data_IF_077264414368
#
_entry.id   IF_077264414368
#
_cell.length_a   1.000
_cell.length_b   1.000
_cell.length_c   1.000
_cell.angle_alpha   90.00
_cell.angle_beta   90.00
_cell.angle_gamma   90.00
#
_symmetry.space_group_name_H-M   'P 1'
#
loop_
_entity.id
_entity.type
_entity.pdbx_description
1 polymer ?
#
# COMPACT_ATOMS: atom_id res chain seq x y z
N UNK A 1 -8.32 62.03 -36.22
CA UNK A 1 -9.39 61.24 -35.44
C UNK A 1 -9.65 59.91 -35.70
N UNK A 2 -8.98 58.90 -34.71
CA UNK A 2 -9.05 57.79 -35.59
C UNK A 2 -10.05 57.34 -34.05
N UNK A 3 -11.04 56.50 -34.49
CA UNK A 3 -12.41 56.02 -33.74
C UNK A 3 -11.60 54.64 -33.46
N UNK A 4 -11.26 54.68 -32.12
CA UNK A 4 -11.15 53.30 -31.37
C UNK A 4 -12.40 52.53 -31.24
N UNK A 5 -13.04 52.09 -32.03
CA UNK A 5 -14.35 50.77 -31.85
C UNK A 5 -13.38 50.11 -31.16
N UNK A 6 -14.05 49.84 -29.71
CA UNK A 6 -13.76 48.91 -29.17
C UNK A 6 -14.99 47.45 -29.73
N UNK A 7 -14.01 46.05 -29.17
CA UNK A 7 -14.41 45.24 -29.52
C UNK A 7 -15.81 45.00 -29.06
N UNK A 8 -17.32 44.78 -30.01
CA UNK A 8 -18.34 44.56 -29.85
C UNK A 8 -19.29 43.73 -28.96
N UNK A 9 -19.59 43.83 -27.76
CA UNK A 9 -20.64 43.06 -27.17
C UNK A 9 -20.19 41.42 -27.17
N UNK A 10 -20.84 41.54 -28.08
CA UNK A 10 -21.03 40.12 -28.67
C UNK A 10 -19.96 39.17 -28.78
N UNK A 11 -19.13 39.82 -29.04
CA UNK A 11 -17.37 39.70 -28.90
C UNK A 11 -16.83 39.45 -27.81
N UNK A 12 -16.91 40.05 -27.04
CA UNK A 12 -16.31 39.60 -25.26
C UNK A 12 -17.04 39.06 -24.94
N UNK A 13 -18.50 38.64 -25.37
CA UNK A 13 -19.02 37.21 -24.67
C UNK A 13 -18.85 36.14 -25.13
N UNK A 14 -18.56 36.18 -26.26
CA UNK A 14 -17.91 35.02 -26.78
C UNK A 14 -16.91 34.41 -26.62
N UNK A 15 -15.93 35.62 -26.46
CA UNK A 15 -14.78 35.53 -25.57
C UNK A 15 -14.59 35.29 -24.27
N UNK A 16 -15.45 35.42 -23.57
CA UNK A 16 -15.69 35.17 -21.98
C UNK A 16 -15.89 33.43 -21.90
N UNK A 17 -17.17 33.47 -22.70
CA UNK A 17 -17.92 31.71 -22.72
C UNK A 17 -16.75 30.81 -23.08
N UNK A 18 -16.07 31.30 -24.24
CA UNK A 18 -14.69 30.18 -24.59
C UNK A 18 -13.19 30.11 -23.76
N UNK A 19 -13.35 31.58 -22.67
CA UNK A 19 -12.38 31.36 -21.89
C UNK A 19 -12.95 30.51 -20.36
N UNK A 20 -13.97 30.46 -20.03
CA UNK A 20 -15.00 29.64 -19.07
C UNK A 20 -14.90 28.26 -19.68
N UNK A 21 -15.41 28.15 -20.81
CA UNK A 21 -15.08 26.51 -21.35
C UNK A 21 -14.01 26.18 -21.12
N UNK A 22 -12.87 26.81 -21.52
CA UNK A 22 -11.83 26.23 -21.76
C UNK A 22 -10.94 26.03 -20.44
N UNK A 23 -11.61 26.72 -19.22
CA UNK A 23 -10.76 26.83 -18.03
C UNK A 23 -12.07 25.69 -17.10
N UNK A 24 -13.04 25.25 -17.99
CA UNK A 24 -13.82 23.98 -17.23
C UNK A 24 -13.23 22.73 -17.98
N UNK A 25 -12.60 22.65 -19.03
CA UNK A 25 -12.33 21.60 -19.76
C UNK A 25 -10.73 20.77 -18.93
N UNK A 26 -9.79 22.47 -19.16
CA UNK A 26 -8.54 22.21 -18.24
C UNK A 26 -8.81 21.86 -16.76
N UNK A 27 -9.88 22.14 -16.33
CA UNK A 27 -9.65 21.76 -14.56
C UNK A 27 -10.30 19.98 -14.92
N UNK A 28 -11.35 19.75 -15.86
CA UNK A 28 -11.55 18.31 -15.74
C UNK A 28 -10.59 17.45 -15.85
N UNK A 29 -9.65 17.70 -17.00
CA UNK A 29 -8.46 16.92 -17.32
C UNK A 29 -7.75 16.48 -16.11
N UNK A 30 -7.62 17.87 -15.66
CA UNK A 30 -6.45 17.54 -14.21
C UNK A 30 -6.66 17.16 -13.35
N UNK A 31 -8.44 16.82 -12.78
CA UNK A 31 -8.69 16.25 -11.70
C UNK A 31 -9.13 14.66 -12.01
N UNK A 32 -8.85 14.28 -13.26
CA UNK A 32 -8.78 13.35 -14.12
C UNK A 32 -7.73 12.44 -14.03
N UNK A 33 -6.96 13.37 -14.30
CA UNK A 33 -5.21 12.79 -14.57
C UNK A 33 -4.76 12.78 -13.00
N UNK A 34 -4.44 11.45 -12.55
CA UNK A 34 -3.91 11.19 -11.09
C UNK A 34 -2.34 11.10 -11.74
N UNK A 35 -1.43 11.63 -11.63
CA UNK A 35 0.07 11.53 -11.93
C UNK A 35 0.10 9.72 -11.27
N UNK A 36 1.10 8.53 -12.16
CA UNK A 36 1.24 7.34 -12.16
C UNK A 36 2.18 7.61 -10.77
N UNK A 37 1.63 6.66 -10.00
CA UNK A 37 2.58 6.27 -8.71
C UNK A 37 3.32 5.60 -9.14
N UNK A 38 4.78 6.44 -8.07
CA UNK A 38 6.29 5.81 -8.23
C UNK A 38 5.80 4.52 -7.97
N UNK A 39 6.89 3.62 -9.17
CA UNK A 39 7.56 2.29 -8.53
C UNK A 39 8.05 2.04 -6.99
N UNK A 40 7.42 1.33 -6.51
CA UNK A 40 8.21 0.47 -5.29
C UNK A 40 9.23 -0.30 -5.50
N UNK A 41 10.11 0.08 -5.17
CA UNK A 41 11.42 -0.65 -4.64
C UNK A 41 11.76 -1.36 -3.43
N UNK A 42 11.72 -3.06 -3.66
CA UNK A 42 11.42 -3.95 -2.73
C UNK A 42 12.79 -4.39 -2.32
N UNK A 43 13.51 -4.38 -1.43
CA UNK A 43 14.64 -5.27 -1.11
C UNK A 43 14.47 -6.67 -1.34
N UNK A 44 15.57 -7.06 -1.71
CA UNK A 44 15.27 -8.74 -1.93
C UNK A 44 15.91 -9.23 -0.45
N UNK A 45 14.51 -9.93 0.26
CA UNK A 45 15.05 -11.05 1.04
C UNK A 45 14.74 -12.51 1.00
N UNK A 46 15.49 -13.12 1.61
CA UNK A 46 15.03 -14.96 1.58
C UNK A 46 13.46 -15.16 2.16
N UNK A 47 12.43 -15.86 0.96
CA UNK A 47 11.27 -16.00 1.49
C UNK A 47 11.23 -17.23 0.70
N UNK A 48 11.27 -18.75 1.54
CA UNK A 48 11.51 -20.08 0.70
C UNK A 48 9.81 -20.38 0.16
N UNK A 49 9.21 -20.19 1.23
CA UNK A 49 7.55 -20.34 1.39
C UNK A 49 6.66 -19.35 0.41
N UNK A 50 7.69 -18.38 -0.23
CA UNK A 50 6.73 -17.64 -1.18
C UNK A 50 5.83 -17.85 -2.61
N UNK A 51 6.62 -19.50 -3.26
CA UNK A 51 5.88 -20.21 -3.88
C UNK A 51 4.49 -21.04 -3.18
N UNK A 52 4.81 -21.11 -2.04
CA UNK A 52 3.41 -21.70 -1.29
C UNK A 52 2.14 -21.45 -1.13
N UNK A 53 1.13 -22.42 -1.88
CA UNK A 53 -0.22 -21.92 -1.60
C UNK A 53 -0.80 -20.93 -0.69
N UNK A 54 -0.67 -21.01 0.11
CA UNK A 54 -1.30 -19.50 1.28
C UNK A 54 -0.77 -18.58 0.37
N UNK A 55 0.39 -18.17 0.23
CA UNK A 55 1.04 -17.02 -0.18
C UNK A 55 0.52 -16.96 -1.91
N UNK A 56 0.61 -18.05 -2.81
CA UNK A 56 -0.36 -17.45 -3.74
C UNK A 56 -1.77 -17.08 -3.91
N UNK A 57 -2.52 -17.72 -3.01
CA UNK A 57 -3.80 -17.05 -2.68
C UNK A 57 -3.85 -15.81 -2.26
N UNK A 58 -3.11 -15.59 -0.61
CA UNK A 58 -3.31 -14.34 -0.58
C UNK A 58 -2.83 -13.05 -1.54
N UNK A 59 -1.26 -13.13 -2.17
CA UNK A 59 -0.96 -12.37 -3.22
C UNK A 59 -2.59 -12.16 -4.22
N UNK A 60 -2.87 -13.01 -4.78
CA UNK A 60 -4.23 -12.98 -5.70
C UNK A 60 -5.59 -12.26 -5.31
N UNK A 61 -5.32 -11.76 -3.65
CA UNK A 61 -6.52 -11.52 -3.27
C UNK A 61 -5.92 -10.01 -2.56
N UNK A 62 -4.68 -9.64 -2.67
CA UNK A 62 -5.14 -8.16 -1.94
C UNK A 62 -5.78 -7.40 -2.65
N UNK A 63 -5.92 -6.08 -2.24
CA UNK A 63 -6.59 -5.10 -2.97
C UNK A 63 -5.75 -4.40 -3.27
N UNK A 64 -6.65 -3.44 -4.23
CA UNK A 64 -6.21 -2.27 -5.01
C UNK A 64 -5.63 -1.11 -4.00
N UNK A 65 -6.23 -1.03 -2.88
CA UNK A 65 -6.45 0.01 -1.49
C UNK A 65 -5.97 -0.91 -0.50
N UNK A 66 -4.99 0.32 0.44
CA UNK A 66 -5.34 0.10 1.93
C UNK A 66 -5.09 1.53 2.36
N UNK A 67 -6.49 1.57 2.80
CA UNK A 67 -6.29 3.00 3.30
C UNK A 67 -6.73 4.09 1.72
N UNK A 68 -5.79 4.98 2.48
CA UNK A 68 -5.05 5.84 1.19
C UNK A 68 -4.22 5.31 0.70
N UNK A 69 -3.80 4.37 0.70
CA UNK A 69 -2.46 3.84 -0.06
C UNK A 69 -3.21 2.61 -1.65
N UNK A 70 -2.87 3.21 -2.90
CA UNK A 70 -2.79 2.82 -3.82
C UNK A 70 -1.85 1.44 -4.45
N UNK A 71 -2.43 0.55 -4.71
CA UNK A 71 -1.20 -0.58 -5.61
C UNK A 71 -0.31 -0.11 -6.48
N UNK A 72 0.65 -0.35 -6.25
CA UNK A 72 1.59 0.27 -6.94
C UNK A 72 2.63 -0.73 -8.02
N UNK A 73 3.10 -0.85 -8.67
CA UNK A 73 4.15 -1.47 -9.28
C UNK A 73 4.84 -1.22 -8.87
N UNK A 74 5.98 -2.47 -8.55
CA UNK A 74 7.17 -2.89 -7.84
C UNK A 74 8.56 -2.99 -8.95
N UNK A 75 9.28 -2.43 -8.59
CA UNK A 75 10.73 -2.08 -9.68
C UNK A 75 11.48 -3.64 -9.95
N UNK A 76 11.00 -3.22 -11.08
CA UNK A 76 12.16 -4.66 -11.47
C UNK A 76 13.95 -5.20 -10.93
N UNK A 77 13.93 -6.77 -10.62
CA UNK A 77 13.36 -7.89 -10.65
C UNK A 77 12.31 -7.45 -9.26
N UNK A 78 11.54 -8.08 -9.80
CA UNK A 78 10.04 -8.10 -8.49
C UNK A 78 10.69 -9.41 -7.34
N UNK A 79 10.66 -8.94 -6.44
CA UNK A 79 10.78 -10.38 -5.43
C UNK A 79 9.49 -10.83 -5.06
N UNK A 80 9.94 -12.56 -5.38
CA UNK A 80 9.02 -13.44 -4.64
C UNK A 80 8.13 -13.24 -3.94
N UNK A 81 6.24 -13.31 -3.71
CA UNK A 81 5.63 -13.42 -2.70
C UNK A 81 5.50 -11.75 -1.65
N UNK A 82 5.91 -11.00 -2.97
CA UNK A 82 5.82 -8.87 -2.53
C UNK A 82 4.49 -8.67 -3.38
N UNK A 83 3.97 -7.36 -2.33
CA UNK A 83 3.02 -6.51 -3.08
C UNK A 83 3.31 -5.59 -2.29
N UNK A 84 2.95 -4.35 -3.06
CA UNK A 84 3.35 -2.54 -2.48
C UNK A 84 2.24 -1.92 -2.83
N UNK A 85 2.41 -1.03 -1.97
CA UNK A 85 1.17 -0.12 -1.87
C UNK A 85 1.55 1.72 -1.77
N UNK A 86 1.16 2.88 -2.33
CA UNK A 86 2.07 4.07 -1.93
C UNK A 86 0.57 5.14 -2.00
N UNK A 87 1.18 5.72 -1.15
CA UNK A 87 0.28 6.94 -0.75
C UNK A 87 0.73 8.48 -2.10
N UNK A 88 -0.04 8.97 -2.13
CA UNK A 88 0.52 10.54 -3.08
C UNK A 88 0.94 11.11 -2.08
N UNK A 89 0.59 11.40 -0.39
CA UNK A 89 0.86 12.03 0.73
C UNK A 89 1.77 11.33 1.39
N UNK A 90 2.54 9.91 0.78
CA UNK A 90 3.22 9.47 1.91
C UNK A 90 4.68 9.16 1.31
N UNK A 91 5.77 9.37 1.54
CA UNK A 91 7.08 9.40 1.03
C UNK A 91 7.72 7.82 0.94
N UNK A 92 7.12 6.81 1.96
CA UNK A 92 7.24 5.49 1.94
C UNK A 92 6.22 4.79 1.33
N UNK A 93 6.67 3.53 0.45
CA UNK A 93 5.39 2.09 0.59
C UNK A 93 5.34 1.69 1.60
N UNK A 94 3.80 0.96 1.96
CA UNK A 94 3.51 -0.11 2.35
C UNK A 94 3.90 -1.22 1.60
N UNK A 95 4.17 -2.47 2.25
CA UNK A 95 4.95 -3.23 1.55
C UNK A 95 4.68 -4.38 2.33
N UNK A 96 3.72 -5.84 1.80
CA UNK A 96 4.03 -6.86 2.12
C UNK A 96 5.05 -7.67 1.39
N UNK A 97 5.27 -8.92 2.05
CA UNK A 97 6.28 -9.97 2.10
C UNK A 97 5.83 -11.62 2.64
N UNK A 98 5.64 -11.80 1.64
CA UNK A 98 4.90 -13.48 2.15
C UNK A 98 5.73 -14.33 1.78
N UNK A 99 6.21 -15.78 2.78
CA UNK A 99 6.59 -16.73 2.89
C UNK A 99 8.23 -16.79 3.35
N UNK A 100 8.20 -15.72 4.47
CA UNK A 100 9.32 -15.43 4.84
C UNK A 100 9.58 -16.29 6.18
N UNK A 101 10.92 -16.88 6.46
CA UNK A 101 11.36 -17.42 7.79
C UNK A 101 10.66 -16.95 9.28
N UNK A 102 10.72 -17.62 10.03
CA UNK A 102 10.17 -17.30 11.28
C UNK A 102 11.08 -15.72 11.60
N UNK A 103 10.59 -14.97 12.29
CA UNK A 103 11.89 -13.73 12.60
C UNK A 103 12.14 -14.07 13.76
N UNK A 104 14.02 -14.18 13.69
CA UNK A 104 14.60 -14.35 14.91
C UNK A 104 14.33 -13.99 15.88
N UNK A 105 13.92 -12.74 16.38
CA UNK A 105 13.14 -11.95 17.53
C UNK A 105 12.74 -12.62 18.24
N UNK A 106 11.67 -13.46 17.25
CA UNK A 106 10.38 -13.74 17.89
C UNK A 106 10.36 -15.28 19.10
N UNK A 107 10.33 -15.00 19.95
CA UNK A 107 10.89 -15.88 21.12
C UNK A 107 9.31 -15.85 22.28
N UNK A 108 9.77 -17.13 22.64
CA UNK A 108 8.75 -17.02 24.08
C UNK A 108 8.64 -15.85 25.00
N UNK A 109 7.58 -15.52 25.10
CA UNK A 109 7.18 -13.92 26.13
C UNK A 109 7.61 -12.85 25.08
N UNK A 110 7.69 -13.43 23.54
CA UNK A 110 7.12 -12.03 23.56
C UNK A 110 6.13 -11.33 22.71
N UNK A 111 6.06 -9.85 22.48
CA UNK A 111 4.80 -9.08 22.46
C UNK A 111 3.60 -9.79 21.61
N UNK A 112 2.97 -10.00 21.93
CA UNK A 112 1.48 -10.11 20.49
C UNK A 112 0.62 -9.46 20.42
N UNK A 113 0.44 -8.92 19.35
CA UNK A 113 -0.85 -7.77 19.31
C UNK A 113 -1.82 -8.57 18.32
N UNK A 114 -3.19 -8.85 18.51
CA UNK A 114 -4.21 -9.61 17.69
C UNK A 114 -4.99 -8.50 17.32
N UNK A 115 -5.36 -8.36 15.89
CA UNK A 115 -5.96 -7.35 14.47
C UNK A 115 -6.99 -8.21 13.95
N UNK A 116 -8.03 -8.69 14.08
CA UNK A 116 -8.68 -9.21 13.31
C UNK A 116 -8.66 -10.52 13.25
N UNK A 117 -8.41 -11.10 14.47
CA UNK A 117 -7.97 -12.48 14.75
C UNK A 117 -6.96 -13.18 13.59
N UNK A 118 -5.98 -11.78 13.86
CA UNK A 118 -4.57 -12.23 13.10
C UNK A 118 -3.49 -12.01 14.34
N UNK A 119 -2.77 -12.90 15.05
CA UNK A 119 -1.87 -12.61 15.51
C UNK A 119 -0.39 -12.10 14.87
N UNK A 120 -0.08 -10.85 15.65
CA UNK A 120 0.98 -10.05 14.45
C UNK A 120 1.97 -9.39 16.05
N UNK A 121 3.33 -10.20 15.79
CA UNK A 121 4.49 -9.59 16.03
C UNK A 121 5.36 -8.85 15.57
N UNK A 122 5.16 -7.55 16.54
CA UNK A 122 5.88 -5.76 15.83
C UNK A 122 7.65 -6.26 15.64
N UNK A 123 8.40 -5.59 15.07
CA UNK A 123 9.73 -5.58 14.90
C UNK A 123 9.86 -3.77 14.77
N UNK A 124 10.44 -2.97 15.27
CA UNK A 124 10.90 -1.94 15.18
C UNK A 124 12.07 -1.62 14.87
N UNK A 125 12.46 -1.08 13.54
CA UNK A 125 13.67 -0.13 13.37
C UNK A 125 13.34 1.41 12.74
N UNK A 126 13.99 2.07 13.43
CA UNK A 126 13.96 3.12 13.42
C UNK A 126 12.44 3.66 13.53
N UNK A 127 11.98 4.58 12.23
CA UNK A 127 10.86 5.19 12.11
C UNK A 127 9.66 4.25 11.03
N UNK A 128 10.39 2.86 11.25
CA UNK A 128 8.99 2.26 10.57
C UNK A 128 8.79 0.60 11.38
N UNK A 129 7.73 0.04 11.13
CA UNK A 129 7.46 -1.27 12.21
C UNK A 129 6.79 -2.25 11.11
N UNK A 130 7.82 -3.25 11.12
CA UNK A 130 7.41 -4.62 10.08
C UNK A 130 6.45 -5.53 11.00
N UNK A 131 5.76 -5.57 11.04
CA UNK A 131 4.94 -6.85 11.83
C UNK A 131 4.57 -7.90 10.98
N UNK A 132 4.81 -9.20 11.91
CA UNK A 132 4.84 -10.62 11.12
C UNK A 132 3.40 -11.24 11.87
N UNK A 133 2.87 -12.13 10.91
CA UNK A 133 1.81 -13.12 11.66
C UNK A 133 2.79 -14.10 12.08
N UNK A 134 2.34 -14.58 13.23
CA UNK A 134 2.73 -15.40 13.93
C UNK A 134 1.96 -16.86 14.30
N UNK A 135 0.59 -16.63 13.86
CA UNK A 135 -0.20 -17.74 13.99
C UNK A 135 -0.89 -18.21 12.37
N UNK A 136 -0.37 -18.52 11.22
CA UNK A 136 -0.51 -18.59 10.10
C UNK A 136 0.56 -19.46 9.37
N UNK A 137 -0.05 -20.20 8.39
CA UNK A 137 0.93 -21.46 7.95
C UNK A 137 2.11 -21.11 7.25
N UNK A 138 2.47 -20.10 7.03
CA UNK A 138 3.14 -19.19 6.62
C UNK A 138 3.47 -17.63 7.25
N UNK A 139 4.96 -16.80 7.39
CA UNK A 139 4.79 -15.44 8.19
C UNK A 139 4.78 -14.70 6.86
N UNK A 140 3.64 -13.83 7.19
CA UNK A 140 3.48 -12.46 6.37
C UNK A 140 4.07 -11.52 7.00
N UNK A 141 5.04 -10.50 6.18
CA UNK A 141 5.24 -9.54 7.43
C UNK A 141 4.56 -8.27 6.64
N UNK A 142 4.31 -7.00 7.39
CA UNK A 142 3.36 -6.18 6.58
C UNK A 142 4.33 -5.26 7.28
N UNK A 143 5.70 -4.15 6.56
CA UNK A 143 6.28 -3.23 6.24
C UNK A 143 5.21 -1.75 6.78
N UNK A 144 4.77 -0.91 7.67
CA UNK A 144 3.88 0.22 7.45
C UNK A 144 5.30 1.46 7.95
N UNK A 145 5.08 2.49 6.69
CA UNK A 145 5.71 3.72 7.16
C UNK A 145 4.87 4.74 8.53
N UNK A 146 6.10 5.14 8.67
CA UNK A 146 5.12 6.53 10.20
C UNK A 146 3.96 6.87 9.72
N UNK A 147 3.13 7.28 10.25
CA UNK A 147 1.93 7.90 9.95
C UNK A 147 1.04 6.96 9.26
N UNK A 148 1.20 5.69 8.49
CA UNK A 148 0.13 5.19 7.67
C UNK A 148 -1.35 4.93 8.60
N UNK A 149 -1.54 4.82 9.91
CA UNK A 149 -2.62 4.30 10.77
C UNK A 149 -2.85 3.17 10.65
N UNK A 150 -3.81 2.40 11.45
CA UNK A 150 -4.25 1.82 11.19
C UNK A 150 -4.70 0.50 10.04
N UNK A 151 -5.54 1.17 9.54
CA UNK A 151 -6.33 0.71 8.38
C UNK A 151 -5.33 -0.47 7.49
N UNK A 152 -4.50 -0.22 6.75
CA UNK A 152 -3.52 -1.10 6.61
C UNK A 152 -3.55 -2.23 6.93
N UNK A 153 -3.15 -2.75 8.05
CA UNK A 153 -2.63 -3.41 9.26
C UNK A 153 -4.11 -4.05 9.14
N UNK A 154 -5.37 -3.63 9.68
CA UNK A 154 -6.60 -4.16 9.63
C UNK A 154 -7.33 -4.74 8.57
N UNK A 155 -6.92 -4.15 7.39
CA UNK A 155 -7.86 -5.02 6.02
C UNK A 155 -6.99 -6.26 6.09
N UNK A 156 -5.65 -6.02 5.89
CA UNK A 156 -4.81 -7.46 5.48
C UNK A 156 -4.90 -8.35 6.55
N UNK A 157 -5.24 -7.75 7.68
CA UNK A 157 -5.90 -8.92 8.93
C UNK A 157 -6.92 -9.91 8.74
N UNK A 158 -7.83 -9.15 7.96
CA UNK A 158 -9.22 -9.56 7.53
C UNK A 158 -9.04 -10.30 6.49
N UNK A 159 -8.37 -9.82 5.38
CA UNK A 159 -8.05 -10.83 4.29
C UNK A 159 -7.33 -12.04 4.73
N UNK A 160 -6.38 -11.73 5.11
CA UNK A 160 -5.32 -12.95 6.02
C UNK A 160 -6.30 -14.07 6.60
N UNK A 161 -7.26 -13.19 7.59
CA UNK A 161 -8.10 -14.90 8.30
C UNK A 161 -9.29 -15.25 7.08
N UNK A 162 -9.54 -14.77 5.96
CA UNK A 162 -10.21 -15.35 5.08
C UNK A 162 -9.32 -16.13 4.01
N UNK A 163 -8.28 -16.06 3.50
CA UNK A 163 -7.20 -16.30 3.02
C UNK A 163 -6.32 -18.04 3.65
N UNK A 164 -6.94 -17.87 5.08
CA UNK A 164 -5.56 -18.50 5.71
C UNK A 164 -5.74 -19.47 6.96
N UNK A 165 -5.82 -20.39 7.01
CA UNK A 165 -6.57 -20.96 8.71
C UNK A 165 -5.58 -20.53 9.54
N UNK A 166 -5.93 -20.73 11.14
CA UNK A 166 -5.38 -19.92 12.16
C UNK A 166 -4.51 -21.35 12.46
N UNK A 167 -3.15 -21.11 12.92
CA UNK A 167 -2.39 -22.57 13.46
C UNK A 167 -1.52 -22.11 15.05
N UNK A 168 -1.32 -22.95 15.77
CA UNK A 168 -0.57 -22.55 17.21
C UNK A 168 0.54 -21.47 16.55
N UNK A 169 0.91 -20.68 17.57
CA UNK A 169 2.04 -19.98 17.70
C UNK A 169 3.46 -20.89 17.43
N UNK A 170 4.17 -20.38 17.06
CA UNK A 170 5.99 -21.23 17.58
C UNK A 170 6.85 -20.62 17.28
N UNK A 171 6.97 -19.62 18.55
CA UNK A 171 8.11 -19.33 18.91
C UNK A 171 9.66 -20.10 19.37
N UNK A 172 10.74 -18.80 18.93
CA UNK A 172 11.64 -20.00 19.58
C UNK A 172 11.80 -20.05 20.79
N UNK A 173 12.21 -21.06 22.03
CA UNK A 173 12.74 -20.65 23.19
C UNK A 173 13.77 -19.67 23.71
N UNK A 174 13.23 -19.01 24.91
CA UNK A 174 14.67 -17.90 25.00
C UNK A 174 15.71 -18.63 25.69
N UNK A 175 16.59 -17.96 25.07
CA UNK A 175 18.04 -18.54 25.22
C UNK A 175 18.28 -18.38 26.84
#
# INVERSE_FOLDING_TARGET
MTDSEGPSRTVLIAALVLAVGAIGVVLAIAVTRHPPLQPVAIATVPAPHAQDPPCRTLLAAVPQRLGDYQRASIVQPVPAGTAGWRAASASEPVVLRCGLDRPTDFVVGSPIQVVDQVQWFEVRQDDRSTWYTVDRPVYVALTLPPGSGPTPIQQLSELIGHTMPAVPISPTPAG
#
